data_IF_023567302180
#
_entry.id   IF_023567302180
#
_cell.length_a   1.000
_cell.length_b   1.000
_cell.length_c   1.000
_cell.angle_alpha   90.00
_cell.angle_beta   90.00
_cell.angle_gamma   90.00
#
_symmetry.space_group_name_H-M   'P 1'
#
loop_
_entity.id
_entity.type
_entity.pdbx_description
1 polymer ?
#
# COMPACT_ATOMS: atom_id res chain seq x y z
N UNK A 1 8.54 -14.08 2.29
CA UNK A 1 8.34 -13.33 3.14
C UNK A 1 6.61 -13.35 3.17
N UNK A 2 5.81 -12.95 1.76
CA UNK A 2 4.51 -13.22 1.43
C UNK A 2 4.55 -13.04 -0.15
N UNK A 3 3.25 -13.48 -0.61
CA UNK A 3 3.02 -13.52 -1.79
C UNK A 3 1.17 -13.36 -2.06
N UNK A 4 1.37 -12.61 -3.34
CA UNK A 4 0.18 -11.52 -3.40
C UNK A 4 0.47 -11.80 -5.15
N UNK A 5 -1.45 -11.34 -5.43
CA UNK A 5 -1.64 -11.92 -6.89
C UNK A 5 -0.12 -11.41 -7.98
N UNK A 6 0.23 -10.24 -7.51
CA UNK A 6 1.23 -9.28 -8.24
C UNK A 6 2.49 -9.53 -8.04
N UNK A 7 2.77 -9.74 -7.29
CA UNK A 7 4.21 -9.45 -6.08
C UNK A 7 4.48 -10.66 -5.56
N UNK A 8 5.82 -10.89 -5.24
CA UNK A 8 6.04 -11.89 -4.28
C UNK A 8 7.32 -11.17 -3.46
N UNK A 9 7.18 -11.24 -2.08
CA UNK A 9 8.49 -10.47 -0.87
C UNK A 9 9.18 -10.72 -0.53
N UNK A 10 10.44 -10.70 -0.71
CA UNK A 10 11.54 -11.48 -0.64
C UNK A 10 12.23 -10.96 0.54
N UNK A 11 12.96 -11.50 1.45
CA UNK A 11 14.11 -10.79 2.00
C UNK A 11 15.72 -10.91 1.78
N UNK A 12 16.23 -9.56 2.17
CA UNK A 12 17.57 -9.45 1.66
C UNK A 12 18.59 -10.19 2.81
N UNK A 13 18.96 -11.48 2.97
CA UNK A 13 20.07 -11.92 3.91
C UNK A 13 21.01 -10.89 4.57
N UNK A 14 21.23 -9.88 4.14
CA UNK A 14 22.78 -9.36 4.83
C UNK A 14 21.69 -7.84 5.02
N UNK A 15 20.67 -7.67 5.22
CA UNK A 15 20.19 -6.44 4.98
C UNK A 15 18.64 -6.44 5.63
N UNK A 16 18.27 -6.36 7.12
CA UNK A 16 17.02 -6.89 7.20
C UNK A 16 15.70 -5.68 7.24
N UNK A 17 16.34 -4.56 7.05
CA UNK A 17 15.76 -3.16 6.77
C UNK A 17 15.00 -3.18 5.45
N UNK A 18 15.75 -4.25 4.01
CA UNK A 18 14.93 -4.27 3.15
C UNK A 18 14.09 -5.48 2.62
N UNK A 19 13.13 -5.55 1.47
CA UNK A 19 12.58 -6.60 0.87
C UNK A 19 12.67 -6.17 -0.53
N UNK A 20 12.89 -7.08 -1.20
CA UNK A 20 12.84 -6.96 -3.10
C UNK A 20 10.92 -7.71 -3.14
N UNK A 21 10.46 -6.65 -3.54
CA UNK A 21 8.95 -6.84 -3.91
C UNK A 21 9.11 -7.67 -5.73
N UNK A 22 9.01 -8.56 -6.02
CA UNK A 22 9.77 -9.40 -7.17
C UNK A 22 8.02 -9.45 -7.90
N UNK A 23 7.69 -8.95 -8.94
CA UNK A 23 6.89 -9.28 -9.85
C UNK A 23 6.61 -10.85 -10.22
N UNK A 24 5.16 -10.63 -10.58
CA UNK A 24 5.31 -12.32 -10.52
C UNK A 24 5.47 -12.62 -12.47
N UNK A 25 5.27 -13.85 -12.37
CA UNK A 25 5.73 -14.39 -14.27
C UNK A 25 4.93 -13.46 -15.30
N UNK A 26 5.63 -13.16 -16.15
CA UNK A 26 4.60 -12.39 -17.25
C UNK A 26 3.88 -11.02 -17.00
N UNK A 27 4.07 -10.58 -15.84
CA UNK A 27 3.58 -9.43 -15.07
C UNK A 27 4.93 -8.29 -16.21
N UNK A 28 4.20 -6.95 -16.64
CA UNK A 28 4.76 -5.76 -17.28
C UNK A 28 5.30 -4.93 -16.24
N UNK A 29 6.76 -4.76 -16.70
CA UNK A 29 7.18 -4.20 -15.52
C UNK A 29 6.71 -2.72 -15.99
N UNK A 30 6.43 -2.27 -16.81
CA UNK A 30 5.51 -0.78 -16.73
C UNK A 30 4.62 -0.55 -15.27
N UNK A 31 4.47 -1.66 -14.47
CA UNK A 31 3.12 -1.84 -13.57
C UNK A 31 4.79 -1.22 -12.19
N UNK A 32 5.80 -1.17 -12.23
CA UNK A 32 6.68 -0.51 -11.35
C UNK A 32 6.65 0.99 -11.50
N UNK A 33 6.62 1.05 -12.28
CA UNK A 33 7.00 2.33 -12.77
C UNK A 33 5.41 3.26 -12.44
N UNK A 34 4.35 2.83 -12.29
CA UNK A 34 3.19 3.20 -12.10
C UNK A 34 3.37 3.31 -10.94
N UNK A 35 2.97 2.20 -9.99
CA UNK A 35 3.40 2.10 -8.59
C UNK A 35 4.13 3.00 -7.87
N UNK A 36 5.57 3.06 -8.56
CA UNK A 36 6.37 4.26 -8.18
C UNK A 36 5.77 5.71 -7.88
N UNK A 37 5.43 5.75 -9.22
CA UNK A 37 4.37 7.06 -9.33
C UNK A 37 3.43 7.66 -8.40
N UNK A 38 2.42 6.96 -7.81
CA UNK A 38 1.49 6.25 -7.40
C UNK A 38 1.79 6.72 -5.85
N UNK A 39 2.12 6.05 -5.27
CA UNK A 39 3.15 6.23 -3.91
C UNK A 39 4.06 7.49 -3.82
N UNK A 40 4.11 7.86 -5.05
CA UNK A 40 4.75 9.15 -4.82
C UNK A 40 3.55 10.51 -4.80
N UNK A 41 2.77 10.27 -5.57
CA UNK A 41 1.60 11.45 -5.41
C UNK A 41 1.00 11.22 -4.06
N UNK A 42 1.11 10.03 -3.34
CA UNK A 42 0.42 10.08 -1.86
C UNK A 42 1.75 10.53 -0.98
N UNK A 43 3.21 10.22 -0.93
CA UNK A 43 3.77 10.73 0.06
C UNK A 43 3.54 12.35 -0.40
N UNK A 44 3.20 13.11 -1.45
CA UNK A 44 3.31 14.55 -1.46
C UNK A 44 2.11 15.34 -0.58
N UNK A 45 1.22 14.36 -0.55
CA UNK A 45 0.24 14.28 0.48
C UNK A 45 0.09 14.51 1.86
N UNK A 46 1.67 13.70 2.04
CA UNK A 46 1.97 13.31 3.26
C UNK A 46 1.35 12.06 3.95
N UNK A 47 0.74 11.40 2.99
CA UNK A 47 0.66 10.34 3.22
C UNK A 47 2.06 9.11 3.13
N UNK A 48 2.04 8.40 4.59
CA UNK A 48 2.92 7.35 4.97
C UNK A 48 3.00 6.12 3.94
N UNK A 49 4.12 6.42 2.98
CA UNK A 49 4.00 4.80 2.01
C UNK A 49 5.60 4.03 2.51
N UNK A 50 5.90 3.04 2.48
CA UNK A 50 7.26 2.23 2.64
C UNK A 50 8.18 3.02 1.21
N UNK A 51 9.35 3.44 2.00
CA UNK A 51 10.73 4.35 1.54
C UNK A 51 11.08 3.11 0.26
N UNK A 52 10.80 3.45 -1.14
CA UNK A 52 11.41 3.02 -1.99
C UNK A 52 12.57 3.32 -2.23
N UNK A 53 13.78 2.84 -2.82
CA UNK A 53 14.95 2.77 -2.69
C UNK A 53 15.41 2.84 -4.65
N UNK A 54 15.13 1.58 -4.92
CA UNK A 54 15.56 1.43 -6.52
C UNK A 54 14.66 0.51 -7.04
N UNK A 55 14.23 0.38 -8.39
CA UNK A 55 14.26 -0.69 -9.41
C UNK A 55 15.20 -1.77 -9.50
N UNK A 56 15.30 -2.93 -9.00
CA UNK A 56 16.22 -4.04 -9.25
C UNK A 56 15.29 -5.28 -10.49
N UNK A 57 16.60 -6.19 -10.40
CA UNK A 57 15.99 -7.84 -10.90
C UNK A 57 16.78 -8.30 -10.57
N UNK A 58 16.57 -9.72 -9.86
CA UNK A 58 17.22 -10.64 -9.39
C UNK A 58 16.66 -11.88 -9.23
N UNK A 59 17.33 -13.11 -9.17
CA UNK A 59 17.06 -14.33 -9.54
C UNK A 59 16.52 -14.58 -7.95
N UNK A 60 15.81 -14.59 -7.50
CA UNK A 60 15.08 -15.07 -5.87
C UNK A 60 15.16 -16.51 -5.45
N UNK A 61 15.65 -16.54 -4.20
CA UNK A 61 15.76 -17.98 -3.76
C UNK A 61 17.19 -18.83 -4.27
N UNK A 62 17.74 -18.25 -5.28
CA UNK A 62 18.69 -18.82 -5.97
C UNK A 62 18.23 -20.07 -7.42
N UNK A 63 16.61 -19.41 -7.43
CA UNK A 63 16.28 -19.78 -8.58
C UNK A 63 17.19 -19.87 -10.02
N UNK A 64 16.70 -19.99 -11.01
CA UNK A 64 16.66 -20.10 -12.66
C UNK A 64 16.09 -18.63 -13.30
N UNK A 65 14.95 -18.27 -12.88
CA UNK A 65 13.92 -17.05 -13.45
C UNK A 65 14.61 -15.61 -12.68
N UNK A 66 15.07 -14.73 -13.52
CA UNK A 66 15.23 -13.08 -13.08
C UNK A 66 13.77 -13.06 -13.21
N UNK A 67 13.82 -12.21 -12.41
CA UNK A 67 12.33 -11.54 -11.78
C UNK A 67 12.64 -9.56 -11.42
N UNK A 68 11.92 -8.95 -12.27
CA UNK A 68 12.11 -7.62 -12.03
C UNK A 68 11.25 -7.16 -10.58
N UNK A 69 11.73 -6.74 -9.75
CA UNK A 69 10.87 -5.89 -9.17
C UNK A 69 11.46 -4.69 -8.30
N UNK A 70 10.96 -4.35 -7.06
CA UNK A 70 11.41 -3.03 -6.30
C UNK A 70 12.45 -3.13 -4.73
N UNK A 71 12.93 -3.04 -4.83
CA UNK A 71 13.86 -2.59 -2.88
C UNK A 71 13.50 -1.46 -2.79
N UNK A 72 12.41 -2.20 -1.65
CA UNK A 72 11.44 -1.21 -0.90
C UNK A 72 11.80 -1.46 1.12
N UNK A 73 11.79 -0.40 1.77
CA UNK A 73 11.97 -0.75 3.43
C UNK A 73 11.00 -1.66 3.96
N UNK A 74 11.41 -2.95 4.38
CA UNK A 74 10.79 -3.68 4.82
C UNK A 74 10.08 -3.18 6.41
N UNK A 75 8.68 -3.26 6.53
CA UNK A 75 7.90 -3.28 7.40
C UNK A 75 7.96 -4.79 8.08
N UNK A 76 8.63 -4.61 9.22
CA UNK A 76 8.80 -6.12 10.10
C UNK A 76 7.05 -6.38 10.93
N UNK A 77 7.06 -7.52 10.99
CA UNK A 77 5.92 -8.31 11.46
C UNK A 77 4.96 -7.21 11.33
N UNK A 78 4.50 -6.65 10.09
CA UNK A 78 3.29 -5.90 9.96
C UNK A 78 1.86 -6.51 9.45
N UNK A 79 0.82 -6.31 9.78
CA UNK A 79 0.23 -6.82 9.47
C UNK A 79 -1.28 -5.89 8.24
N UNK A 80 -1.46 -6.68 7.16
CA UNK A 80 -2.54 -6.45 6.31
C UNK A 80 -4.08 -5.41 6.95
N UNK A 81 -4.04 -4.51 6.33
CA UNK A 81 -4.98 -4.10 6.69
C UNK A 81 -5.81 -3.61 4.93
N UNK A 82 -7.24 -4.04 4.82
CA UNK A 82 -7.85 -3.22 3.48
C UNK A 82 -8.88 -2.24 3.46
N UNK A 83 -8.82 -1.50 2.78
CA UNK A 83 -8.91 0.58 2.98
C UNK A 83 -10.33 0.48 2.00
N UNK A 84 -10.23 -0.91 1.48
CA UNK A 84 -11.12 -0.45 -0.34
C UNK A 84 -12.67 -1.09 -0.27
N UNK A 85 -12.56 -2.20 1.00
CA UNK A 85 -13.70 -3.35 0.71
C UNK A 85 -14.69 -2.58 0.59
N UNK A 86 -16.42 -3.13 1.13
CA UNK A 86 -17.21 -2.75 1.43
C UNK A 86 -17.20 -3.49 2.69
N UNK A 87 -16.59 -2.99 3.46
CA UNK A 87 -16.82 -3.21 4.80
C UNK A 87 -18.32 -2.96 5.32
N UNK A 88 -19.33 -3.85 5.17
CA UNK A 88 -20.31 -3.56 6.28
C UNK A 88 -20.48 -3.82 7.63
N UNK A 89 -21.52 -3.16 8.34
CA UNK A 89 -21.23 -2.08 9.43
C UNK A 89 -20.95 -3.97 10.33
N UNK A 90 -20.71 -5.36 10.00
CA UNK A 90 -20.46 -5.95 11.13
C UNK A 90 -18.94 -6.91 10.56
N UNK A 91 -18.48 -5.89 9.81
CA UNK A 91 -16.88 -6.51 9.28
C UNK A 91 -16.05 -5.09 10.25
N UNK A 92 -15.39 -6.73 11.05
CA UNK A 92 -14.43 -5.86 12.21
C UNK A 92 -12.95 -5.93 11.95
N UNK A 93 -12.34 -5.40 12.10
CA UNK A 93 -10.84 -5.33 11.69
C UNK A 93 -10.55 -6.67 12.58
N UNK A 94 -9.52 -7.66 11.66
CA UNK A 94 -9.04 -8.65 12.66
C UNK A 94 -8.19 -8.29 14.39
N UNK A 95 -8.58 -9.10 15.44
CA UNK A 95 -7.56 -9.15 16.16
C UNK A 95 -6.48 -8.67 16.33
N UNK A 96 -5.48 -8.96 15.65
CA UNK A 96 -3.97 -9.32 15.21
C UNK A 96 -3.66 -7.64 14.49
N UNK A 97 -4.91 -7.13 14.16
CA UNK A 97 -4.75 -5.36 13.47
C UNK A 97 -5.12 -4.60 14.50
N UNK A 98 -5.98 -5.53 15.46
CA UNK A 98 -6.43 -4.22 16.91
C UNK A 98 -5.18 -4.35 17.79
N UNK A 99 -4.26 -5.23 18.14
CA UNK A 99 -3.24 -5.60 18.77
C UNK A 99 -2.07 -4.96 18.29
N UNK A 100 -1.97 -4.63 17.27
CA UNK A 100 -0.92 -3.37 16.94
C UNK A 100 -1.24 -2.10 16.86
N UNK A 101 -2.72 -1.78 16.74
CA UNK A 101 -3.07 -0.69 16.49
C UNK A 101 -3.19 0.03 17.77
N UNK A 102 -2.77 1.68 17.61
CA UNK A 102 -2.59 2.45 18.95
C UNK A 102 -2.61 3.85 18.79
N UNK A 103 -2.24 4.67 19.37
CA UNK A 103 -2.57 5.99 19.31
C UNK A 103 -1.53 6.49 18.03
N UNK A 104 -0.40 6.03 17.49
CA UNK A 104 -0.11 6.25 16.09
C UNK A 104 -0.83 5.90 15.41
N UNK A 105 -1.25 4.76 14.96
CA UNK A 105 -2.34 4.29 14.10
C UNK A 105 -3.65 5.09 13.97
N UNK A 106 -3.78 5.54 14.91
CA UNK A 106 -4.89 6.89 15.21
C UNK A 106 -4.73 8.11 14.33
N UNK A 107 -3.48 8.43 14.96
CA UNK A 107 -3.00 9.91 14.16
C UNK A 107 -2.75 9.65 12.86
N UNK A 108 -2.53 8.52 12.36
CA UNK A 108 -2.24 8.25 11.00
C UNK A 108 -3.74 8.04 10.15
N UNK A 109 -4.53 7.54 10.80
CA UNK A 109 -5.98 7.23 10.29
C UNK A 109 -6.49 8.41 10.17
N UNK A 110 -6.59 9.77 11.41
CA UNK A 110 -6.56 10.56 11.50
C UNK A 110 -6.26 11.89 10.19
N UNK A 111 -4.52 11.37 9.80
CA UNK A 111 -4.31 12.35 8.64
C UNK A 111 -4.82 12.05 7.37
N UNK A 112 -5.07 10.55 7.26
CA UNK A 112 -5.44 10.13 5.79
C UNK A 112 -6.57 10.54 5.93
N UNK A 113 -7.64 10.83 6.48
CA UNK A 113 -9.23 11.99 6.76
C UNK A 113 -8.97 13.13 6.43
N UNK A 114 -7.82 13.84 6.94
CA UNK A 114 -7.67 15.02 6.63
C UNK A 114 -6.91 15.29 4.96
N UNK A 115 -6.02 14.34 4.80
CA UNK A 115 -5.84 14.46 3.12
C UNK A 115 -7.13 14.19 2.07
N UNK A 116 -7.70 13.14 2.41
CA UNK A 116 -9.16 12.88 1.66
C UNK A 116 -9.97 14.30 1.58
N UNK A 117 -10.28 14.69 3.14
CA UNK A 117 -11.50 15.88 3.41
C UNK A 117 -10.88 17.32 2.44
N UNK A 118 -9.73 17.25 2.27
CA UNK A 118 -8.68 18.16 1.56
C UNK A 118 -8.53 18.17 0.24
N UNK A 119 -8.49 16.87 -0.43
CA UNK A 119 -8.55 16.70 -1.64
C UNK A 119 -9.97 15.89 -2.26
N UNK A 120 -11.07 16.67 -2.60
CA UNK A 120 -12.14 15.62 -2.88
C UNK A 120 -12.26 15.02 -4.40
N UNK A 121 -11.41 14.98 -5.00
CA UNK A 121 -10.70 14.76 -6.03
C UNK A 121 -9.83 13.31 -6.62
N UNK A 122 -9.68 13.13 -4.94
CA UNK A 122 -7.75 11.94 -4.46
C UNK A 122 -9.13 10.64 -4.41
N UNK A 123 -8.78 9.60 -5.37
CA UNK A 123 -8.80 8.23 -5.15
C UNK A 123 -7.86 7.45 -5.20
N UNK A 124 -7.84 6.10 -4.38
CA UNK A 124 -7.13 5.45 -4.05
C UNK A 124 -7.63 3.91 -4.61
N UNK A 125 -7.44 3.41 -5.76
CA UNK A 125 -7.65 1.77 -6.11
C UNK A 125 -6.91 0.85 -5.83
N UNK A 126 -7.56 -0.31 -5.14
CA UNK A 126 -6.76 -1.22 -3.99
C UNK A 126 -6.33 -0.45 -3.31
N UNK A 127 -6.98 0.35 -2.49
CA UNK A 127 -6.82 1.01 -1.01
C UNK A 127 -6.16 0.27 -0.24
N UNK A 128 -5.19 -0.25 0.26
CA UNK A 128 -4.92 -0.94 1.62
C UNK A 128 -3.70 -0.55 2.13
N UNK A 129 -3.34 -1.15 3.13
CA UNK A 129 -2.33 -0.73 4.03
C UNK A 129 -1.90 -1.81 4.94
N UNK A 130 -0.25 -1.66 5.76
CA UNK A 130 0.18 -2.37 6.47
C UNK A 130 0.17 -1.47 7.82
N UNK A 131 -0.24 -2.34 9.25
CA UNK A 131 0.30 -1.39 10.78
C UNK A 131 1.54 -2.79 10.72
N UNK A 132 2.91 -2.02 11.38
CA UNK A 132 3.63 -2.39 11.81
C UNK A 132 3.63 -2.61 13.25
N UNK A 133 4.76 -3.50 13.99
CA UNK A 133 4.46 -3.69 15.58
C UNK A 133 4.66 -2.40 16.60
N UNK A 134 4.67 -1.26 16.14
CA UNK A 134 4.71 -0.36 16.71
C UNK A 134 3.55 1.02 16.38
N UNK A 135 2.36 -0.12 15.55
CA UNK A 135 1.43 0.54 15.35
C UNK A 135 1.68 1.97 14.12
N UNK A 136 2.24 2.06 13.07
CA UNK A 136 2.87 2.77 12.29
C UNK A 136 1.42 2.87 11.33
N UNK A 137 0.62 2.89 10.59
CA UNK A 137 0.50 2.84 9.14
C UNK A 137 0.97 3.25 8.16
N UNK A 138 1.34 2.23 7.01
CA UNK A 138 1.53 3.04 5.83
C UNK A 138 0.62 2.73 4.57
N UNK A 139 0.43 3.01 3.89
CA UNK A 139 -0.21 2.83 2.29
C UNK A 139 0.93 1.99 1.12
N UNK A 140 0.09 1.20 0.83
CA UNK A 140 1.09 -0.03 -0.49
C UNK A 140 0.23 -0.27 -1.17
N UNK A 141 1.23 -0.39 -2.41
CA UNK A 141 0.55 -1.30 -3.42
C UNK A 141 -0.72 -0.71 -4.12
N UNK A 142 -0.67 0.82 -4.83
CA UNK A 142 -1.93 1.39 -5.33
C UNK A 142 -1.97 1.12 -6.51
N UNK A 143 -3.62 0.28 -6.99
CA UNK A 143 -3.47 0.08 -8.36
C UNK A 143 -3.82 1.08 -9.52
N UNK A 144 -4.33 2.06 -8.63
CA UNK A 144 -4.33 3.80 -9.65
C UNK A 144 -4.43 4.56 -8.58
N UNK A 145 -3.75 5.46 -8.65
CA UNK A 145 -4.49 7.26 -7.57
C UNK A 145 -4.73 8.15 -8.54
N UNK A 146 -6.05 8.88 -8.87
CA UNK A 146 -6.82 9.37 -9.56
C UNK A 146 -6.54 10.48 -8.58
N UNK A 147 -7.16 11.62 -9.95
CA UNK A 147 -7.43 12.95 -9.17
C UNK A 147 -8.46 13.31 -10.38
N UNK A 148 -10.25 13.53 -10.04
CA UNK A 148 -10.79 13.23 -11.05
C UNK A 148 -10.92 14.17 -11.94
N UNK A 149 -9.72 15.19 -12.56
CA UNK A 149 -10.12 16.63 -13.27
C UNK A 149 -9.84 16.40 -15.12
N UNK A 150 -9.94 14.97 -15.02
CA UNK A 150 -9.24 14.33 -16.18
C UNK A 150 -10.27 12.99 -16.70
N UNK A 151 -11.07 12.52 -15.75
CA UNK A 151 -11.81 11.09 -16.97
C UNK A 151 -13.45 11.62 -15.78
N UNK A 152 -14.19 11.41 -16.85
CA UNK A 152 -15.73 11.16 -15.94
C UNK A 152 -16.20 10.26 -15.90
N UNK A 153 -15.61 8.69 -15.03
CA UNK A 153 -16.54 7.70 -15.12
C UNK A 153 -16.13 7.88 -13.18
N UNK A 154 -17.03 7.85 -12.48
CA UNK A 154 -17.57 7.03 -10.85
C UNK A 154 -16.32 7.08 -9.98
N UNK A 155 -15.32 8.21 -9.92
CA UNK A 155 -14.55 8.28 -8.98
C UNK A 155 -15.21 9.14 -7.79
N UNK A 156 -16.93 9.83 -8.12
CA UNK A 156 -17.15 10.19 -6.75
C UNK A 156 -17.50 9.39 -5.88
N UNK A 157 -17.81 7.87 -6.26
CA UNK A 157 -17.82 6.57 -5.26
C UNK A 157 -16.80 5.82 -4.48
N UNK A 158 -15.80 6.16 -5.35
CA UNK A 158 -14.55 5.41 -4.68
C UNK A 158 -13.80 6.19 -3.46
N UNK A 159 -14.18 8.22 -3.76
CA UNK A 159 -13.53 8.99 -2.54
C UNK A 159 -14.60 8.56 -1.51
N UNK A 160 -15.90 8.50 -1.64
CA UNK A 160 -16.52 8.67 -0.95
C UNK A 160 -16.50 7.07 -0.14
N UNK A 161 -16.23 6.02 -0.13
CA UNK A 161 -15.81 4.78 -0.33
C UNK A 161 -14.85 4.84 0.94
N UNK A 162 -13.87 5.45 -0.09
CA UNK A 162 -12.09 5.46 0.40
C UNK A 162 -12.24 6.51 2.27
N UNK A 163 -12.91 7.23 2.04
CA UNK A 163 -13.14 8.19 3.51
C UNK A 163 -14.56 7.58 4.30
N UNK A 164 -15.15 7.05 3.70
CA UNK A 164 -15.86 6.10 4.90
C UNK A 164 -14.94 4.68 5.44
N UNK A 165 -14.69 3.86 4.54
CA UNK A 165 -13.60 3.03 5.60
C UNK A 165 -12.91 3.51 6.25
N UNK A 166 -11.99 4.85 6.41
CA UNK A 166 -11.52 5.72 7.52
C UNK A 166 -12.09 5.67 8.19
N UNK A 167 -13.64 5.95 8.35
CA UNK A 167 -14.24 6.43 9.31
C UNK A 167 -14.54 5.11 10.76
N UNK A 168 -14.18 4.53 10.05
CA UNK A 168 -14.60 3.03 11.26
C UNK A 168 -13.62 2.65 12.43
#
# INVERSE_FOLDING_TARGET
LGEGTFKSAYAFRDNPNLIFLALQENEETQILTEEIRMLGELNKLGVKTPKFYRKASFTPGGGLIERHGLIVQRITEAKDIKLNEEIDENTRLSQEVLDYSNQKTLRDIKRLQQVFAHNPDLTVDDFQGIIDQDGQLYIIDPIDVGNTSEYTLDYSTNHELNLFNLMR
#
